data_IF_607960620617
#
_entry.id   IF_607960620617
#
_cell.length_a   1.000
_cell.length_b   1.000
_cell.length_c   1.000
_cell.angle_alpha   90.00
_cell.angle_beta   90.00
_cell.angle_gamma   90.00
#
_symmetry.space_group_name_H-M   'P 1'
#
loop_
_entity.id
_entity.type
_entity.pdbx_description
1 polymer ?
#
# COMPACT_ATOMS: atom_id res chain seq x y z
N UNK A 1 -12.05 -17.36 -8.58
CA UNK A 1 -13.35 -16.09 -8.29
C UNK A 1 -12.45 -15.25 -8.01
N UNK A 2 -12.43 -13.89 -9.09
CA UNK A 2 -11.68 -12.75 -9.06
C UNK A 2 -13.47 -11.89 -8.61
N UNK A 3 -13.45 -11.42 -7.75
CA UNK A 3 -14.46 -10.11 -7.31
C UNK A 3 -14.29 -9.00 -7.84
N UNK A 4 -14.90 -8.09 -8.43
CA UNK A 4 -14.38 -6.55 -9.33
C UNK A 4 -15.53 -6.13 -8.10
N UNK A 5 -14.48 -4.80 -7.55
CA UNK A 5 -15.66 -3.71 -7.12
C UNK A 5 -14.87 -2.19 -7.71
N UNK A 6 -15.84 -1.42 -8.02
CA UNK A 6 -16.09 0.07 -8.39
C UNK A 6 -15.61 1.01 -7.11
N UNK A 7 -14.27 1.43 -6.71
CA UNK A 7 -14.32 3.10 -6.21
C UNK A 7 -14.58 4.01 -6.88
N UNK A 8 -15.31 4.96 -6.05
CA UNK A 8 -15.44 6.50 -6.66
C UNK A 8 -13.71 6.89 -6.00
N UNK A 9 -12.95 7.82 -6.79
CA UNK A 9 -11.14 8.11 -6.68
C UNK A 9 -11.79 9.60 -6.65
N UNK A 10 -10.78 10.22 -5.76
CA UNK A 10 -10.73 11.77 -5.69
C UNK A 10 -9.50 12.01 -6.25
N UNK A 11 -9.16 13.24 -6.65
CA UNK A 11 -7.56 13.54 -6.76
C UNK A 11 -7.14 13.22 -5.64
N UNK A 12 -7.36 13.34 -4.36
CA UNK A 12 -6.14 12.92 -3.34
C UNK A 12 -5.62 11.23 -3.11
N UNK A 13 -7.30 10.43 -3.72
CA UNK A 13 -6.83 9.20 -3.27
C UNK A 13 -5.74 8.84 -5.11
N UNK A 14 -6.02 9.26 -6.02
CA UNK A 14 -5.25 9.27 -7.01
C UNK A 14 -3.92 9.65 -6.64
N UNK A 15 -3.50 10.38 -5.76
CA UNK A 15 -1.35 11.14 -5.39
C UNK A 15 -1.38 9.74 -4.50
N UNK A 16 -1.99 9.01 -3.45
CA UNK A 16 -2.14 8.34 -2.90
C UNK A 16 -1.42 7.12 -3.32
N UNK A 17 -2.45 6.69 -3.95
CA UNK A 17 -2.51 5.44 -4.90
C UNK A 17 -0.66 5.64 -5.80
N UNK A 18 -0.58 6.87 -6.23
CA UNK A 18 0.58 6.71 -7.04
C UNK A 18 1.84 6.59 -6.69
N UNK A 19 1.80 7.69 -5.22
CA UNK A 19 3.14 7.73 -4.17
C UNK A 19 3.13 6.03 -3.56
N UNK A 20 2.30 5.27 -3.46
CA UNK A 20 2.27 4.11 -2.84
C UNK A 20 2.38 3.23 -4.00
N UNK A 21 2.47 3.44 -5.47
CA UNK A 21 2.67 2.30 -6.53
C UNK A 21 4.19 2.51 -6.99
N UNK A 22 4.53 3.82 -6.60
CA UNK A 22 6.11 4.16 -6.46
C UNK A 22 6.77 3.79 -5.26
N UNK A 23 6.34 3.34 -4.03
CA UNK A 23 7.15 3.03 -3.06
C UNK A 23 7.01 1.80 -2.87
N UNK A 24 6.25 0.74 -3.29
CA UNK A 24 5.89 -0.56 -3.48
C UNK A 24 6.25 -0.98 -4.59
N UNK A 25 6.85 -0.54 -5.63
CA UNK A 25 7.26 -1.09 -7.07
C UNK A 25 5.91 -1.94 -7.76
N UNK A 26 4.53 -1.33 -7.71
CA UNK A 26 3.33 -1.88 -8.10
C UNK A 26 2.95 -1.36 -9.62
N UNK A 27 2.59 -2.39 -10.41
CA UNK A 27 2.89 -1.80 -11.71
C UNK A 27 1.05 -1.62 -12.02
N UNK A 28 0.36 -2.31 -11.18
CA UNK A 28 -1.12 -1.89 -11.26
C UNK A 28 -1.88 -1.62 -10.12
N UNK A 29 -2.57 -0.78 -10.35
CA UNK A 29 -3.92 -0.46 -9.59
C UNK A 29 -4.55 -1.23 -8.36
N UNK A 30 -4.79 -2.19 -9.19
CA UNK A 30 -5.26 -3.34 -8.86
C UNK A 30 -4.57 -4.34 -7.32
N UNK A 31 -2.54 -4.18 -7.80
CA UNK A 31 -2.17 -5.23 -7.19
C UNK A 31 -1.51 -4.22 -6.09
N UNK A 32 -1.23 -2.52 -6.28
CA UNK A 32 -0.86 -1.54 -5.23
C UNK A 32 -2.33 -1.85 -4.10
N UNK A 33 -3.49 -1.64 -4.52
CA UNK A 33 -4.90 -1.93 -3.53
C UNK A 33 -4.48 -2.97 -2.92
N UNK A 34 -4.70 -4.09 -3.82
CA UNK A 34 -4.09 -5.68 -3.20
C UNK A 34 -3.20 -5.92 -1.82
N UNK A 35 -2.18 -5.50 -2.24
CA UNK A 35 -1.19 -5.34 -1.06
C UNK A 35 -1.42 -4.04 0.12
N UNK A 36 -2.15 -2.78 0.13
CA UNK A 36 -2.36 -2.27 0.90
C UNK A 36 -3.65 -2.86 1.99
N UNK A 37 -4.35 -3.91 1.08
CA UNK A 37 -5.78 -4.33 1.85
C UNK A 37 -5.45 -5.95 3.16
N UNK A 38 -4.04 -6.29 2.18
CA UNK A 38 -3.48 -7.13 2.38
C UNK A 38 -2.41 -6.94 4.14
N UNK A 39 -2.07 -5.94 3.90
CA UNK A 39 -1.04 -4.79 5.09
C UNK A 39 -2.61 -4.26 6.37
N UNK A 40 -3.18 -4.09 5.94
CA UNK A 40 -4.52 -3.75 6.52
C UNK A 40 -4.86 -4.70 7.56
N UNK A 41 -5.35 -6.12 6.77
CA UNK A 41 -5.91 -7.32 7.62
C UNK A 41 -4.92 -7.40 8.26
N UNK A 42 -3.58 -7.81 7.99
CA UNK A 42 -2.88 -8.01 9.08
C UNK A 42 -2.86 -7.31 10.26
N UNK A 43 -2.54 -5.88 10.07
CA UNK A 43 -2.82 -5.00 10.80
C UNK A 43 -3.87 -5.42 11.99
N UNK A 44 -5.25 -5.44 11.45
CA UNK A 44 -6.24 -5.66 12.35
C UNK A 44 -6.35 -6.85 12.95
N UNK A 45 -5.30 -7.91 12.93
CA UNK A 45 -5.41 -9.04 13.24
C UNK A 45 -4.51 -8.75 14.61
N UNK A 46 -3.02 -7.88 14.91
CA UNK A 46 -2.31 -7.84 15.57
C UNK A 46 -3.11 -7.36 17.38
N UNK A 47 -2.62 -7.52 17.90
CA UNK A 47 -2.91 -7.38 19.61
C UNK A 47 -2.68 -5.93 19.73
N UNK A 48 -3.47 -5.49 20.68
CA UNK A 48 -3.39 -4.45 20.79
C UNK A 48 -1.92 -3.74 21.85
N UNK A 49 -1.15 -2.70 21.69
CA UNK A 49 0.10 -2.71 21.92
C UNK A 49 1.37 -3.45 20.66
N UNK A 50 1.17 -3.89 20.02
CA UNK A 50 1.87 -4.49 19.62
C UNK A 50 2.99 -3.49 18.73
N UNK A 51 4.00 -3.44 18.71
CA UNK A 51 5.12 -2.66 18.03
C UNK A 51 5.50 -2.64 16.91
N UNK A 52 5.05 -1.88 15.70
CA UNK A 52 5.50 -1.89 14.35
C UNK A 52 6.51 -1.45 14.05
N UNK A 53 7.30 -2.67 13.76
CA UNK A 53 9.15 -2.08 12.99
C UNK A 53 8.88 -1.90 11.58
N UNK A 54 9.19 -0.38 11.52
CA UNK A 54 8.65 -0.09 9.52
C UNK A 54 10.60 0.26 9.30
N UNK A 55 11.23 -0.41 8.76
CA UNK A 55 12.46 -0.19 8.41
C UNK A 55 12.54 0.06 7.00
N UNK A 56 12.82 1.45 6.64
CA UNK A 56 12.39 1.93 5.52
C UNK A 56 13.69 1.92 4.88
N UNK A 57 14.10 1.01 3.56
CA UNK A 57 15.40 1.54 3.22
C UNK A 57 15.39 2.55 1.93
N UNK A 58 16.28 4.09 1.79
CA UNK A 58 16.19 4.87 0.94
C UNK A 58 17.33 4.60 0.04
N UNK A 59 16.93 3.81 -1.10
CA UNK A 59 17.95 3.85 -1.90
C UNK A 59 18.71 5.28 -2.39
N UNK A 60 20.08 5.09 -1.89
CA UNK A 60 20.66 6.22 -2.19
C UNK A 60 21.36 6.31 -3.99
N UNK A 61 20.78 7.32 -4.46
CA UNK A 61 21.43 7.52 -5.37
C UNK A 61 23.17 8.41 -5.22
N UNK A 62 23.72 7.29 -5.79
CA UNK A 62 25.05 7.06 -6.02
C UNK A 62 25.66 8.53 -7.41
N UNK A 63 26.67 9.69 -6.63
CA UNK A 63 26.56 10.70 -7.88
C UNK A 63 27.35 10.00 -9.55
#
# INVERSE_FOLDING_TARGET
>A
MSRSLSVRRTPTIDAALSDIMRVTDAETTTEAVARALDLYAAWLKLSPGTTVVATGHTRRMAP
#
